data_IF_804048223254
#
_entry.id   IF_804048223254
#
_cell.length_a   1.000
_cell.length_b   1.000
_cell.length_c   1.000
_cell.angle_alpha   90.00
_cell.angle_beta   90.00
_cell.angle_gamma   90.00
#
_symmetry.space_group_name_H-M   'P 1'
#
loop_
_entity.id
_entity.type
_entity.pdbx_description
1 polymer ?
#
# COMPACT_ATOMS: atom_id res chain seq x y z
N UNK A 1 3.39 24.92 -12.34
CA UNK A 1 1.83 24.60 -11.09
C UNK A 1 0.86 23.23 -11.17
N UNK A 2 0.69 22.80 -11.88
CA UNK A 2 -0.35 21.10 -11.97
C UNK A 2 0.57 20.57 -11.84
N UNK A 3 1.88 20.20 -12.16
CA UNK A 3 2.77 19.02 -11.74
C UNK A 3 2.99 18.88 -10.19
N UNK A 4 2.97 19.89 -9.59
CA UNK A 4 3.31 19.85 -8.14
C UNK A 4 2.01 19.25 -7.03
N UNK A 5 0.86 19.88 -7.51
CA UNK A 5 -0.69 19.67 -6.82
C UNK A 5 -0.71 18.01 -7.14
N UNK A 6 -0.34 17.37 -8.58
CA UNK A 6 -0.62 16.20 -8.97
C UNK A 6 0.22 15.55 -7.86
N UNK A 7 1.56 15.48 -8.26
CA UNK A 7 2.57 14.71 -6.83
C UNK A 7 1.97 14.63 -5.90
N UNK A 8 1.73 15.70 -4.92
CA UNK A 8 1.05 15.84 -4.02
C UNK A 8 -0.60 15.04 -4.18
N UNK A 9 -1.22 15.08 -4.85
CA UNK A 9 -2.18 14.21 -4.71
C UNK A 9 -1.76 12.54 -5.02
N UNK A 10 -1.42 12.17 -5.52
CA UNK A 10 -0.89 10.86 -5.72
C UNK A 10 -0.20 10.26 -4.76
N UNK A 11 0.57 11.28 -4.01
CA UNK A 11 1.69 10.80 -2.74
C UNK A 11 0.16 10.41 -1.61
N UNK A 12 -0.70 11.88 -1.25
CA UNK A 12 -1.61 11.04 -0.10
C UNK A 12 -2.37 9.99 -0.60
N UNK A 13 -3.00 9.55 -1.94
CA UNK A 13 -3.18 8.23 -2.03
C UNK A 13 -2.56 7.17 -2.12
N UNK A 14 -1.14 7.09 -2.62
CA UNK A 14 -0.33 6.25 -1.87
C UNK A 14 -0.28 5.93 -0.56
N UNK A 15 0.01 6.72 0.02
CA UNK A 15 -0.30 6.50 1.66
C UNK A 15 -1.32 6.19 2.20
N UNK A 16 -2.77 6.28 1.70
CA UNK A 16 -3.98 6.00 2.15
C UNK A 16 -4.27 4.40 1.46
N UNK A 17 -3.81 3.75 0.60
CA UNK A 17 -3.44 2.68 -0.31
C UNK A 17 -3.20 1.89 0.53
N UNK A 18 -1.02 2.42 1.07
CA UNK A 18 -0.69 1.30 1.63
C UNK A 18 -1.28 0.66 2.78
N UNK A 19 -1.62 2.03 3.62
CA UNK A 19 -2.45 1.80 5.40
C UNK A 19 -3.76 0.63 5.51
N UNK A 20 -4.73 0.86 4.11
CA UNK A 20 -5.96 0.36 3.55
C UNK A 20 -5.73 -1.77 3.45
N UNK A 21 -4.32 -1.78 2.56
CA UNK A 21 -3.92 -2.76 2.28
C UNK A 21 -3.06 -3.67 3.21
N UNK A 22 -2.58 -2.81 4.30
CA UNK A 22 -1.81 -3.43 5.72
C UNK A 22 -3.06 -3.52 6.17
N UNK A 23 -4.14 -2.92 6.83
CA UNK A 23 -4.79 -3.37 7.42
C UNK A 23 -6.19 -4.29 7.51
N UNK A 24 -6.45 -4.37 5.96
CA UNK A 24 -7.99 -4.66 5.33
C UNK A 24 -7.31 -6.20 5.17
N UNK A 25 -6.29 -6.38 4.12
CA UNK A 25 -6.04 -7.16 3.05
C UNK A 25 -5.11 -8.32 3.77
N UNK A 26 -4.11 -7.85 4.33
CA UNK A 26 -2.54 -8.37 4.94
C UNK A 26 -3.35 -9.04 6.49
N UNK A 27 -4.25 -9.53 6.68
CA UNK A 27 -4.63 -10.06 8.32
C UNK A 27 -3.86 -10.87 9.01
N UNK A 28 -2.76 -11.81 8.02
CA UNK A 28 -1.70 -12.49 8.09
C UNK A 28 -0.09 -12.31 8.85
N UNK A 29 -0.19 -10.65 8.36
CA UNK A 29 0.64 -9.84 8.65
C UNK A 29 0.86 -9.53 10.39
N UNK A 30 1.56 -9.99 11.26
CA UNK A 30 1.94 -9.36 12.42
C UNK A 30 1.80 -7.95 13.17
N UNK A 31 0.84 -7.73 13.86
CA UNK A 31 0.80 -6.15 14.16
C UNK A 31 1.51 -5.36 14.40
N UNK A 32 2.63 -5.88 15.06
CA UNK A 32 4.15 -5.10 14.73
C UNK A 32 4.62 -4.76 12.98
N UNK A 33 4.58 -5.69 12.44
CA UNK A 33 4.90 -5.06 10.76
C UNK A 33 3.91 -4.73 10.12
N UNK A 34 2.64 -4.54 10.39
CA UNK A 34 1.78 -3.28 9.83
C UNK A 34 2.08 -2.35 10.59
N UNK A 35 2.33 -2.39 12.09
CA UNK A 35 2.50 -1.03 12.78
C UNK A 35 3.92 -0.40 11.62
N UNK A 36 4.85 -1.04 11.39
CA UNK A 36 5.79 -0.25 10.92
C UNK A 36 5.22 0.05 9.37
N UNK A 37 4.57 -0.86 8.26
CA UNK A 37 4.10 -0.18 7.21
C UNK A 37 3.67 1.30 7.04
N UNK A 38 2.73 1.02 8.26
CA UNK A 38 2.09 2.31 8.08
C UNK A 38 2.94 3.73 8.91
N UNK A 39 3.91 3.59 9.38
CA UNK A 39 4.97 4.37 10.04
C UNK A 39 5.91 4.97 9.12
N UNK A 40 6.28 3.97 7.82
CA UNK A 40 6.87 4.31 7.07
C UNK A 40 5.92 5.02 5.32
N UNK A 41 4.83 4.43 5.39
CA UNK A 41 3.92 4.92 4.92
C UNK A 41 3.68 6.53 4.56
N UNK A 42 3.94 6.62 6.05
CA UNK A 42 3.68 8.57 6.45
C UNK A 42 4.74 9.02 6.28
N UNK A 43 6.05 8.93 6.64
CA UNK A 43 7.74 9.59 6.71
C UNK A 43 7.79 9.51 5.17
N UNK A 44 7.81 8.21 4.75
CA UNK A 44 8.65 8.01 3.08
C UNK A 44 7.56 8.23 1.93
N UNK A 45 6.49 8.10 2.20
CA UNK A 45 5.13 7.99 1.24
C UNK A 45 5.52 7.43 -0.09
N UNK A 46 5.49 8.15 -1.19
CA UNK A 46 4.97 7.67 -2.28
C UNK A 46 6.33 6.41 -2.39
N UNK A 47 7.44 6.56 -1.69
CA UNK A 47 8.57 5.61 -1.88
C UNK A 47 8.14 3.90 -0.93
N UNK A 48 7.53 4.46 -0.13
CA UNK A 48 6.65 3.04 0.60
C UNK A 48 5.81 2.70 -0.20
N UNK A 49 5.37 3.13 -0.79
CA UNK A 49 4.06 2.43 -1.39
C UNK A 49 4.76 1.75 -2.56
N UNK A 50 6.14 2.05 -3.52
CA UNK A 50 6.52 1.52 -4.24
C UNK A 50 7.33 -0.04 -3.69
N UNK A 51 7.52 0.22 -2.84
CA UNK A 51 8.40 -1.02 -1.97
C UNK A 51 7.73 -2.03 -1.18
N UNK A 52 6.29 -1.63 -1.13
CA UNK A 52 5.10 -2.26 -0.35
C UNK A 52 4.68 -3.24 -1.42
N UNK A 53 3.93 -2.46 -2.67
CA UNK A 53 3.40 -3.22 -4.04
C UNK A 53 4.89 -4.26 -4.42
N UNK A 54 5.63 -4.09 -4.46
CA UNK A 54 6.74 -5.35 -4.98
C UNK A 54 6.99 -6.30 -3.33
N UNK A 55 7.23 -5.73 -2.74
CA UNK A 55 7.57 -6.86 -1.13
C UNK A 55 6.95 -7.16 -0.36
N UNK A 56 5.81 -6.11 0.09
CA UNK A 56 5.25 -6.58 1.18
C UNK A 56 3.74 -7.21 0.50
N UNK A 57 3.53 -7.13 -0.49
CA UNK A 57 1.97 -7.50 -1.77
C UNK A 57 2.46 -8.31 -1.57
N UNK A 58 1.42 -9.41 -1.25
CA UNK A 58 0.80 -10.93 -1.00
C UNK A 58 -0.12 -11.44 -2.54
N UNK A 59 -0.37 -11.96 -3.74
CA UNK A 59 -0.69 -12.00 -4.64
C UNK A 59 -2.41 -12.82 -4.76
N UNK A 60 -2.34 -12.84 -3.02
CA UNK A 60 -3.67 -14.01 -2.81
C UNK A 60 -4.29 -12.61 -2.00
N UNK A 61 -3.58 -12.09 -1.49
CA UNK A 61 -4.36 -10.44 -0.83
C UNK A 61 -4.26 -9.23 -1.67
N UNK A 62 -4.02 -9.39 -2.51
CA UNK A 62 -4.21 -7.91 -2.68
C UNK A 62 -5.71 -6.97 -2.81
N UNK A 63 -5.90 -6.15 -2.76
CA UNK A 63 -7.03 -5.16 -3.12
C UNK A 63 -7.75 -5.46 -4.40
N UNK A 64 -7.26 -5.75 -5.37
CA UNK A 64 -7.49 -5.56 -7.04
C UNK A 64 -7.45 -7.29 -7.23
N UNK A 65 -7.57 -8.16 -5.97
CA UNK A 65 -8.17 -9.80 -6.25
C UNK A 65 -8.19 -10.18 -7.41
N UNK A 66 -7.08 -10.53 -8.27
CA UNK A 66 -7.30 -11.90 -9.58
C UNK A 66 -8.22 -12.63 -9.31
N UNK A 67 -9.51 -12.72 -8.89
CA UNK A 67 -10.30 -13.75 -8.76
C UNK A 67 -10.55 -14.48 -9.91
N UNK A 68 -10.16 -14.26 -11.39
CA UNK A 68 -10.36 -15.06 -12.27
C UNK A 68 -9.23 -15.76 -12.67
N UNK A 69 -8.07 -16.80 -11.66
CA UNK A 69 -7.32 -17.61 -12.46
C UNK A 69 -7.99 -18.94 -12.16
N UNK A 70 -9.05 -19.19 -11.91
CA UNK A 70 -9.59 -20.90 -11.94
C UNK A 70 -11.31 -20.91 -12.60
N UNK A 71 -11.40 -20.72 -14.28
CA UNK A 71 -12.14 -20.69 -14.58
C UNK A 71 -11.58 -21.09 -16.49
#
# INVERSE_FOLDING_TARGET
MFFNTILGIVAVLAAVWVIYDVIVHNKKLSDGMKLLWIILAVIFNILTAIVYYFIGRNAKNDLFGRKNAYH
#
